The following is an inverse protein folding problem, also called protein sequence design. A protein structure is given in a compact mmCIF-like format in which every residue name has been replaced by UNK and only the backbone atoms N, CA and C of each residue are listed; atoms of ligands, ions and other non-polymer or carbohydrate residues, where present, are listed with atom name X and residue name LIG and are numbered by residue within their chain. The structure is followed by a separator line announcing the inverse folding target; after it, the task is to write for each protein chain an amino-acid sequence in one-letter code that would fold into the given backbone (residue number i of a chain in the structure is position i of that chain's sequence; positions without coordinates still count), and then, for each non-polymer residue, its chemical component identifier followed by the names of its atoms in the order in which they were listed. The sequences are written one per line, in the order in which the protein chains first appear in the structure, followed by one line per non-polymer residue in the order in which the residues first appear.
data_IF_281287549024
#
_entry.id   IF_281287549024
#
_cell.length_a   1.000
_cell.length_b   1.000
_cell.length_c   1.000
_cell.angle_alpha   90.00
_cell.angle_beta   90.00
_cell.angle_gamma   90.00
#
_symmetry.space_group_name_H-M   'P 1'
#
loop_
_entity.id
_entity.type
_entity.pdbx_description
1 polymer ?
#
# COMPACT_ATOMS: atom_id res chain seq x y z
N UNK A 1 66.33 7.37 -13.84
CA UNK A 1 65.84 6.63 -15.62
C UNK A 1 65.54 5.47 -15.74
N UNK A 2 64.21 5.31 -15.71
CA UNK A 2 63.47 5.00 -16.88
C UNK A 2 63.47 3.07 -17.22
N UNK A 3 62.65 2.56 -17.02
CA UNK A 3 61.38 2.21 -17.28
C UNK A 3 61.28 0.97 -17.88
N UNK A 4 61.30 -0.20 -17.72
CA UNK A 4 60.28 -1.21 -18.61
C UNK A 4 59.95 -2.28 -17.64
N UNK A 5 58.32 -2.92 -17.79
CA UNK A 5 58.28 -3.75 -18.92
C UNK A 5 56.46 -3.52 -19.50
N UNK A 6 56.58 -3.08 -20.92
CA UNK A 6 55.20 -2.32 -20.97
C UNK A 6 54.99 -3.61 -22.67
N UNK A 7 55.48 -4.54 -22.65
CA UNK A 7 54.97 -5.28 -23.64
C UNK A 7 54.38 -6.74 -23.90
N UNK A 8 53.30 -6.59 -22.40
CA UNK A 8 52.42 -8.05 -22.16
C UNK A 8 51.19 -7.23 -22.32
N UNK A 9 50.81 -6.25 -22.64
CA UNK A 9 49.01 -6.19 -22.49
C UNK A 9 48.09 -6.02 -24.35
N UNK A 10 48.96 -5.64 -25.27
CA UNK A 10 48.22 -5.56 -26.23
C UNK A 10 47.62 -7.31 -26.86
N UNK A 11 48.45 -8.08 -26.36
CA UNK A 11 48.75 -9.94 -26.56
C UNK A 11 47.20 -10.27 -26.16
N UNK A 12 46.66 -9.91 -24.56
CA UNK A 12 45.65 -10.57 -24.12
C UNK A 12 44.85 -9.59 -24.96
N UNK A 13 44.22 -8.49 -25.24
CA UNK A 13 43.10 -7.67 -25.36
C UNK A 13 42.63 -8.53 -26.48
N UNK A 14 43.73 -8.75 -27.75
CA UNK A 14 43.47 -9.71 -28.88
C UNK A 14 42.80 -11.11 -28.63
N UNK A 15 43.28 -11.63 -27.27
CA UNK A 15 42.29 -12.72 -26.98
C UNK A 15 40.80 -12.57 -26.76
N UNK A 16 40.07 -11.62 -26.35
CA UNK A 16 39.27 -11.28 -26.01
C UNK A 16 38.16 -11.58 -27.05
N UNK A 17 37.09 -12.31 -26.80
CA UNK A 17 35.80 -12.14 -27.75
C UNK A 17 35.54 -10.77 -27.89
N UNK A 18 34.99 -11.24 -29.07
CA UNK A 18 34.39 -9.58 -29.92
C UNK A 18 33.33 -9.01 -28.93
N UNK A 19 33.63 -7.55 -28.65
CA UNK A 19 32.81 -7.32 -27.93
C UNK A 19 31.09 -7.83 -28.47
N UNK A 20 30.14 -8.10 -27.95
CA UNK A 20 29.05 -8.40 -28.37
C UNK A 20 28.24 -6.82 -28.67
N UNK A 21 27.68 -7.28 -29.99
CA UNK A 21 27.70 -5.74 -30.84
C UNK A 21 26.43 -5.21 -30.08
N UNK A 22 26.35 -3.95 -29.96
CA UNK A 22 25.42 -3.26 -28.74
C UNK A 22 23.93 -3.43 -29.05
N UNK A 23 23.17 -4.10 -28.21
CA UNK A 23 21.87 -4.53 -28.91
C UNK A 23 21.33 -3.38 -29.18
N UNK A 24 21.19 -3.31 -30.81
CA UNK A 24 20.17 -2.29 -31.04
C UNK A 24 18.94 -3.58 -31.53
N UNK A 25 17.62 -3.38 -30.23
CA UNK A 25 16.46 -4.21 -30.58
C UNK A 25 15.83 -3.93 -32.18
N UNK A 26 15.77 -4.90 -32.63
CA UNK A 26 14.95 -4.79 -34.27
C UNK A 26 14.07 -4.73 -34.16
N UNK A 27 13.58 -3.82 -34.65
CA UNK A 27 11.96 -3.18 -34.98
C UNK A 27 11.11 -4.36 -35.75
N UNK A 28 10.17 -4.66 -34.84
CA UNK A 28 9.38 -5.64 -34.96
C UNK A 28 8.65 -5.75 -36.41
N UNK A 29 8.56 -6.60 -37.95
CA UNK A 29 7.40 -6.76 -38.73
C UNK A 29 6.42 -5.61 -38.52
N UNK A 30 5.54 -5.65 -37.24
CA UNK A 30 4.22 -5.91 -37.13
C UNK A 30 4.03 -4.85 -36.89
N UNK A 31 5.40 -3.46 -36.60
CA UNK A 31 5.18 -2.02 -36.37
C UNK A 31 5.39 -1.83 -34.20
N UNK A 32 5.22 -2.72 -33.99
CA UNK A 32 5.16 -3.07 -32.78
C UNK A 32 6.19 -2.54 -31.98
N UNK A 33 6.67 -1.96 -30.66
CA UNK A 33 7.78 -2.11 -29.87
C UNK A 33 8.54 -3.47 -29.67
N UNK A 34 9.82 -3.37 -29.71
CA UNK A 34 10.58 -4.47 -29.83
C UNK A 34 10.05 -5.22 -28.06
N UNK A 35 9.94 -6.57 -27.79
CA UNK A 35 10.07 -7.00 -26.48
C UNK A 35 10.51 -6.57 -25.60
N UNK A 36 10.65 -6.28 -24.08
CA UNK A 36 11.51 -5.84 -23.06
C UNK A 36 12.49 -6.93 -23.00
N UNK A 37 13.61 -7.05 -23.16
CA UNK A 37 14.84 -8.04 -22.49
C UNK A 37 14.36 -7.97 -21.53
N UNK A 38 13.82 -9.22 -20.86
CA UNK A 38 13.47 -9.52 -19.75
C UNK A 38 12.01 -9.40 -19.17
N UNK A 39 11.40 -10.99 -18.68
CA UNK A 39 10.56 -10.69 -18.11
C UNK A 39 10.79 -9.98 -16.51
N UNK A 40 9.93 -9.26 -15.90
CA UNK A 40 10.02 -8.64 -14.99
C UNK A 40 9.84 -9.85 -13.93
N UNK A 41 10.97 -9.41 -12.68
CA UNK A 41 11.51 -10.74 -12.30
C UNK A 41 10.11 -10.79 -11.57
N UNK A 42 9.55 -12.02 -10.79
CA UNK A 42 8.77 -12.46 -9.72
C UNK A 42 8.29 -11.23 -9.09
N UNK A 43 6.95 -10.90 -8.77
CA UNK A 43 7.34 -10.24 -7.74
C UNK A 43 7.12 -10.91 -6.24
N UNK A 44 7.68 -10.20 -4.99
CA UNK A 44 7.40 -10.86 -3.80
C UNK A 44 5.88 -10.84 -3.35
N UNK A 45 5.67 -11.97 -2.58
CA UNK A 45 4.32 -12.17 -2.56
C UNK A 45 3.66 -11.63 -1.68
N UNK A 46 2.63 -10.84 -1.38
CA UNK A 46 1.92 -9.90 -0.26
C UNK A 46 1.82 -10.90 0.89
N UNK A 47 2.44 -10.41 2.15
CA UNK A 47 1.72 -11.24 3.35
C UNK A 47 0.01 -11.18 3.58
N UNK A 48 -0.25 -12.31 3.31
CA UNK A 48 -1.50 -12.61 3.82
C UNK A 48 -2.14 -12.06 4.91
N UNK A 49 -1.88 -11.32 6.05
CA UNK A 49 -2.36 -10.89 6.63
C UNK A 49 -2.60 -9.47 5.93
N UNK A 50 -3.61 -8.00 6.44
CA UNK A 50 -3.58 -6.96 5.53
C UNK A 50 -3.56 -6.87 4.36
N UNK A 51 -3.91 -8.09 3.47
CA UNK A 51 -3.51 -8.26 1.82
C UNK A 51 -4.49 -6.77 1.21
N UNK A 52 -3.64 -6.26 -0.31
CA UNK A 52 -4.04 -5.20 -0.61
C UNK A 52 -4.31 -5.10 -1.93
N UNK A 53 -5.46 -4.40 -2.24
CA UNK A 53 -6.09 -4.85 -3.94
C UNK A 53 -6.24 -3.52 -4.42
N UNK A 54 -6.23 -3.10 -5.72
CA UNK A 54 -6.90 -2.20 -6.60
C UNK A 54 -8.25 -1.85 -6.69
N UNK A 55 -8.82 -0.80 -5.63
CA UNK A 55 -9.94 -0.71 -5.72
C UNK A 55 -10.65 1.04 -6.23
N UNK A 56 -11.95 1.00 -5.80
CA UNK A 56 -12.87 2.53 -6.99
C UNK A 56 -12.12 3.73 -6.22
N UNK A 57 -11.51 3.41 -4.97
CA UNK A 57 -10.66 4.37 -4.24
C UNK A 57 -9.72 4.49 -4.07
N UNK A 58 -8.71 3.31 -4.47
CA UNK A 58 -7.17 2.80 -4.96
C UNK A 58 -6.98 1.99 -3.76
N UNK A 59 -6.25 1.44 -3.33
CA UNK A 59 -5.88 0.64 -2.44
C UNK A 59 -6.25 0.20 -1.49
N UNK A 60 -7.16 -0.92 -1.23
CA UNK A 60 -7.72 -1.31 -0.45
C UNK A 60 -7.59 -2.45 0.45
N UNK A 61 -8.31 -2.59 1.56
CA UNK A 61 -7.92 -3.97 2.35
C UNK A 61 -8.64 -5.04 1.21
N UNK A 62 -8.35 -6.07 0.72
CA UNK A 62 -9.35 -6.99 0.64
C UNK A 62 -10.02 -8.04 1.58
N UNK A 63 -11.36 -7.56 1.67
CA UNK A 63 -12.44 -8.31 2.23
C UNK A 63 -12.41 -9.96 2.19
N UNK A 64 -11.69 -10.52 3.19
CA UNK A 64 -12.23 -12.07 2.88
C UNK A 64 -13.98 -12.17 2.65
N UNK A 65 -14.48 -13.04 2.26
CA UNK A 65 -15.45 -13.43 2.07
C UNK A 65 -15.94 -14.48 2.91
N UNK A 66 -16.76 -13.93 4.09
CA UNK A 66 -17.23 -14.59 5.15
C UNK A 66 -18.46 -15.65 5.19
N UNK A 67 -18.70 -17.11 4.89
CA UNK A 67 -19.78 -17.86 4.97
C UNK A 67 -20.89 -17.15 6.11
N UNK A 68 -21.86 -17.59 5.20
CA UNK A 68 -22.93 -16.87 6.47
C UNK A 68 -23.44 -17.64 7.87
N UNK A 69 -22.41 -17.65 8.85
CA UNK A 69 -23.04 -18.25 9.94
C UNK A 69 -24.36 -17.41 11.05
N UNK A 70 -24.88 -18.19 11.55
CA UNK A 70 -25.93 -18.13 12.07
C UNK A 70 -25.62 -17.14 13.49
N UNK A 71 -24.12 -18.08 13.86
CA UNK A 71 -23.89 -17.40 15.24
C UNK A 71 -23.32 -15.67 15.29
N UNK A 72 -22.35 -15.47 14.18
CA UNK A 72 -21.58 -14.01 13.73
C UNK A 72 -23.03 -13.22 13.18
N UNK A 73 -23.89 -13.70 12.55
CA UNK A 73 -25.03 -12.62 12.42
C UNK A 73 -25.74 -12.46 13.25
N UNK A 74 -26.37 -13.08 14.77
CA UNK A 74 -26.96 -13.11 15.58
C UNK A 74 -25.88 -11.94 16.53
N UNK A 75 -24.84 -12.10 15.93
CA UNK A 75 -23.77 -11.42 17.11
C UNK A 75 -23.54 -9.79 16.54
N UNK A 76 -23.35 -9.82 15.59
CA UNK A 76 -23.81 -8.65 14.79
C UNK A 76 -24.76 -7.90 15.12
N UNK A 77 -25.92 -8.24 15.27
CA UNK A 77 -27.33 -8.02 15.35
C UNK A 77 -27.69 -7.01 16.69
N UNK A 78 -26.76 -7.60 18.31
CA UNK A 78 -26.56 -7.45 19.34
C UNK A 78 -25.05 -6.28 19.34
N UNK A 79 -24.22 -6.08 18.56
CA UNK A 79 -22.77 -5.28 18.50
C UNK A 79 -23.73 -4.18 17.84
N UNK A 80 -24.88 -3.79 16.72
CA UNK A 80 -25.75 -2.69 16.40
C UNK A 80 -25.87 -1.28 17.62
N UNK A 81 -26.74 -2.08 18.20
CA UNK A 81 -27.05 -1.66 19.65
C UNK A 81 -26.33 -1.03 20.43
N UNK A 82 -25.25 -1.45 20.40
CA UNK A 82 -24.28 -0.72 21.62
C UNK A 82 -23.41 -0.15 20.59
N UNK A 83 -22.79 -0.37 19.58
CA UNK A 83 -22.11 0.76 18.65
C UNK A 83 -22.94 2.00 18.58
N UNK A 84 -24.19 1.91 18.41
CA UNK A 84 -25.11 2.61 18.06
C UNK A 84 -25.16 3.90 19.56
N UNK A 85 -25.64 2.93 20.84
CA UNK A 85 -25.67 3.43 22.16
C UNK A 85 -24.00 4.15 22.82
N UNK A 86 -22.63 3.41 22.13
CA UNK A 86 -21.08 4.20 22.16
C UNK A 86 -21.29 5.75 21.37
N UNK A 87 -22.12 5.53 20.28
CA UNK A 87 -22.17 6.63 19.56
C UNK A 87 -23.22 7.61 20.16
N UNK A 88 -23.74 7.62 20.76
CA UNK A 88 -24.65 8.20 21.54
C UNK A 88 -24.36 9.22 23.10
N UNK A 89 -23.75 8.42 23.75
CA UNK A 89 -22.69 9.00 24.93
C UNK A 89 -21.33 8.98 24.51
N UNK A 90 -20.71 9.02 23.44
CA UNK A 90 -19.72 9.47 23.25
C UNK A 90 -19.69 10.60 21.93
N UNK A 91 -20.16 11.19 22.20
CA UNK A 91 -21.03 12.55 21.20
C UNK A 91 -20.08 13.59 21.71
N UNK A 92 -20.26 13.71 22.84
CA UNK A 92 -18.83 14.68 23.66
C UNK A 92 -17.38 14.67 23.28
N UNK A 93 -16.95 13.48 22.61
CA UNK A 93 -15.35 13.34 22.50
C UNK A 93 -15.63 13.10 21.00
N UNK A 94 -15.32 13.69 20.16
CA UNK A 94 -15.20 14.25 18.27
C UNK A 94 -14.27 12.90 17.88
N UNK A 95 -13.18 12.70 18.93
CA UNK A 95 -12.64 11.25 18.58
C UNK A 95 -13.22 9.58 18.88
N UNK A 96 -14.59 9.78 19.60
CA UNK A 96 -15.33 8.77 20.06
C UNK A 96 -16.17 8.55 19.20
N UNK A 97 -16.76 9.91 19.18
CA UNK A 97 -17.76 9.84 18.21
C UNK A 97 -17.51 9.16 17.03
N UNK A 98 -16.85 9.91 15.89
CA UNK A 98 -16.32 9.40 14.76
C UNK A 98 -15.89 8.00 14.76
N UNK A 99 -15.12 7.28 15.19
CA UNK A 99 -14.94 5.75 15.76
C UNK A 99 -16.24 5.03 15.91
N UNK A 100 -16.73 5.77 16.70
CA UNK A 100 -18.32 4.85 16.52
C UNK A 100 -19.13 4.48 15.34
N UNK A 101 -18.85 6.10 14.50
CA UNK A 101 -19.36 5.83 13.28
C UNK A 101 -18.36 4.68 12.33
N UNK A 102 -17.12 4.88 12.61
CA UNK A 102 -16.43 4.01 11.19
C UNK A 102 -16.92 2.47 11.86
N UNK A 103 -16.68 2.11 13.20
CA UNK A 103 -17.47 1.10 13.65
C UNK A 103 -18.61 0.54 13.12
N UNK A 104 -20.00 1.45 12.43
CA UNK A 104 -21.29 1.33 12.61
C UNK A 104 -21.15 1.15 10.95
N UNK A 105 -20.60 1.98 10.34
CA UNK A 105 -20.60 1.71 8.83
C UNK A 105 -19.77 0.34 8.59
N UNK A 106 -18.87 0.15 9.33
CA UNK A 106 -18.16 -1.46 9.17
C UNK A 106 -19.06 -2.71 9.39
N UNK A 107 -19.49 -2.42 10.51
CA UNK A 107 -20.67 -3.47 11.22
C UNK A 107 -21.97 -3.73 10.57
N UNK A 108 -22.46 -2.70 9.48
CA UNK A 108 -23.61 -2.57 8.47
C UNK A 108 -23.70 -2.90 7.21
N UNK A 109 -24.41 -4.28 7.02
CA UNK A 109 -24.61 -4.86 5.78
C UNK A 109 -24.61 -6.34 6.15
N UNK A 110 -24.40 -6.56 4.64
CA UNK A 110 -25.03 -8.39 4.50
C UNK A 110 -23.68 -9.06 4.87
N UNK A 111 -23.67 -9.90 5.65
CA UNK A 111 -22.47 -10.62 6.53
C UNK A 111 -21.29 -10.76 5.49
N UNK A 112 -21.65 -11.33 4.40
CA UNK A 112 -20.54 -11.84 3.11
C UNK A 112 -19.71 -10.62 2.29
N UNK A 113 -20.22 -9.76 2.39
CA UNK A 113 -20.06 -8.53 2.04
C UNK A 113 -19.17 -7.41 3.36
N UNK A 114 -19.18 -7.82 4.52
CA UNK A 114 -18.78 -7.37 5.26
C UNK A 114 -17.06 -7.61 5.28
N UNK A 115 -16.18 -6.57 5.83
CA UNK A 115 -14.63 -6.84 5.71
C UNK A 115 -14.51 -6.65 7.15
N UNK A 116 -14.12 -7.83 7.89
CA UNK A 116 -13.80 -8.18 8.68
C UNK A 116 -12.26 -7.52 9.22
N UNK A 117 -11.46 -7.93 8.53
CA UNK A 117 -10.09 -7.36 8.81
C UNK A 117 -10.00 -5.47 9.39
N UNK A 118 -11.04 -4.88 8.43
CA UNK A 118 -11.51 -3.35 8.61
C UNK A 118 -12.14 -3.33 10.07
N UNK A 119 -13.08 -3.86 10.32
CA UNK A 119 -13.68 -3.92 11.37
C UNK A 119 -12.88 -4.74 12.73
N UNK A 120 -11.80 -5.12 13.00
CA UNK A 120 -11.20 -5.54 13.52
C UNK A 120 -10.26 -4.32 13.80
N UNK A 121 -9.72 -3.82 12.44
CA UNK A 121 -9.19 -2.62 12.67
C UNK A 121 -9.28 -1.10 13.83
N UNK A 122 -10.98 -1.37 13.43
CA UNK A 122 -11.61 -0.51 14.15
C UNK A 122 -12.05 -0.83 16.05
N UNK A 123 -12.13 -2.11 15.92
CA UNK A 123 -12.42 -2.19 17.00
C UNK A 123 -10.74 -1.98 18.02
N UNK A 124 -9.23 -2.64 17.07
CA UNK A 124 -8.45 -2.18 17.48
C UNK A 124 -7.91 -0.60 18.23
N UNK A 125 -8.52 0.33 17.57
CA UNK A 125 -8.54 1.59 17.71
C UNK A 125 -9.09 2.03 19.37
N UNK A 126 -10.45 1.15 19.08
CA UNK A 126 -11.48 1.37 20.47
C UNK A 126 -10.76 0.78 21.55
N UNK A 127 -10.39 0.01 21.43
CA UNK A 127 -9.82 -1.12 22.63
C UNK A 127 -8.55 0.39 23.36
N UNK A 128 -7.61 0.93 22.25
CA UNK A 128 -7.04 1.52 22.55
C UNK A 128 -7.22 3.28 23.31
N UNK A 129 -8.42 3.56 22.67
CA UNK A 129 -9.66 4.90 23.61
C UNK A 129 -9.38 4.92 24.91
N UNK A 130 -9.82 3.19 24.93
CA UNK A 130 -10.88 2.86 26.60
C UNK A 130 -9.42 2.22 27.32
N UNK A 131 -8.11 1.54 27.04
CA UNK A 131 -7.02 1.56 28.03
C UNK A 131 -6.08 2.64 28.52
N UNK A 132 -6.64 3.84 27.00
CA UNK A 132 -5.49 5.06 27.83
C UNK A 132 -6.44 5.74 28.13
N UNK A 133 -7.55 5.59 28.41
CA UNK A 133 -8.64 6.88 28.90
C UNK A 133 -8.02 7.74 30.35
N UNK A 134 -7.38 6.87 30.99
CA UNK A 134 -7.01 7.28 32.39
C UNK A 134 -6.11 8.68 32.24
N UNK A 135 -5.35 8.77 31.36
CA UNK A 135 -4.63 9.69 30.74
C UNK A 135 -5.11 10.71 30.16
N UNK A 136 -6.40 10.78 29.54
CA UNK A 136 -6.92 12.09 28.63
C UNK A 136 -7.09 13.18 29.25
N UNK A 137 -6.53 14.06 28.76
CA UNK A 137 -7.01 15.58 29.24
C UNK A 137 -8.70 15.61 29.44
N UNK A 138 -8.98 15.06 28.63
CA UNK A 138 -11.00 15.05 29.10
C UNK A 138 -11.35 14.04 29.27
N UNK A 139 -11.53 13.41 30.35
CA UNK A 139 -12.12 11.82 31.09
C UNK A 139 -13.70 11.86 30.25
N UNK A 140 -13.63 10.21 30.69
CA UNK A 140 -14.70 9.63 30.03
C UNK A 140 -15.51 9.50 31.09
N UNK A 141 -17.19 9.63 30.95
CA UNK A 141 -17.76 9.48 32.39
C UNK A 141 -17.67 7.78 32.25
N UNK A 142 -18.72 7.33 33.52
CA UNK A 142 -18.95 6.21 33.71
C UNK A 142 -20.20 5.43 32.58
N UNK A 143 -20.60 6.26 32.16
CA UNK A 143 -22.03 5.55 31.01
C UNK A 143 -21.09 5.51 30.17
N UNK A 144 -20.04 6.02 29.21
CA UNK A 144 -19.30 6.20 28.07
C UNK A 144 -18.27 5.29 28.16
N UNK A 145 -17.38 4.75 30.02
CA UNK A 145 -16.56 3.97 29.92
C UNK A 145 -17.29 2.16 29.58
N UNK A 146 -18.49 2.70 29.87
CA UNK A 146 -19.62 1.11 30.08
C UNK A 146 -20.19 0.80 28.78
N UNK A 147 -20.01 2.02 27.83
CA UNK A 147 -21.00 1.71 26.66
C UNK A 147 -19.46 1.31 25.89
N UNK A 148 -18.14 1.66 25.88
CA UNK A 148 -17.06 1.45 24.88
C UNK A 148 -17.09 -0.09 25.77
N UNK A 149 -17.16 -0.85 26.58
CA UNK A 149 -16.32 -1.78 27.83
C UNK A 149 -17.47 -3.07 26.61
N UNK A 150 -19.01 -3.07 26.36
CA UNK A 150 -20.03 -3.47 25.61
C UNK A 150 -19.65 -3.93 24.34
N UNK A 151 -19.28 -2.69 24.09
CA UNK A 151 -18.64 -3.14 22.33
C UNK A 151 -17.45 -3.74 22.12
N UNK A 152 -16.34 -3.75 23.23
CA UNK A 152 -15.18 -4.63 23.21
C UNK A 152 -15.62 -6.10 23.56
N UNK A 153 -16.81 -6.22 24.61
CA UNK A 153 -16.81 -7.38 24.63
C UNK A 153 -17.64 -8.78 23.71
N UNK A 154 -18.09 -7.93 22.77
CA UNK A 154 -18.64 -8.66 21.69
C UNK A 154 -18.00 -8.92 20.62
N UNK A 155 -17.55 -7.68 19.95
CA UNK A 155 -16.55 -7.60 18.91
C UNK A 155 -15.21 -8.87 18.51
N UNK A 156 -14.76 -9.02 19.13
CA UNK A 156 -13.62 -9.90 19.21
C UNK A 156 -14.49 -11.84 18.73
N UNK A 157 -15.70 -11.86 19.09
CA UNK A 157 -16.27 -13.02 18.66
C UNK A 157 -16.98 -12.90 17.31
N UNK A 158 -17.20 -11.55 16.64
CA UNK A 158 -17.72 -11.57 15.42
C UNK A 158 -16.06 -11.48 14.13
N UNK A 159 -15.04 -10.84 14.92
CA UNK A 159 -14.17 -10.81 13.84
C UNK A 159 -12.87 -12.10 14.01
N UNK A 160 -13.42 -12.68 14.90
CA UNK A 160 -12.51 -14.20 15.16
C UNK A 160 -13.08 -15.32 14.29
N UNK A 161 -14.32 -15.06 13.92
CA UNK A 161 -14.70 -16.31 12.74
C UNK A 161 -13.97 -16.19 11.40
N UNK A 162 -13.13 -14.91 10.93
CA UNK A 162 -12.83 -14.86 9.76
C UNK A 162 -11.27 -15.07 9.80
N UNK A 163 -11.01 -16.03 9.00
CA UNK A 163 -10.13 -16.61 8.83
C UNK A 163 -8.58 -15.39 8.22
N UNK A 164 -8.75 -14.66 7.70
CA UNK A 164 -8.15 -13.31 7.24
C UNK A 164 -7.73 -12.62 8.61
N UNK A 165 -8.27 -12.87 9.53
CA UNK A 165 -8.06 -11.87 10.66
C UNK A 165 -7.46 -13.03 11.57
N UNK A 166 -7.73 -14.19 11.36
CA UNK A 166 -6.91 -15.00 12.29
C UNK A 166 -5.63 -15.30 12.28
N UNK A 167 -5.38 -15.20 10.56
CA UNK A 167 -4.30 -14.92 10.08
C UNK A 167 -3.15 -13.54 10.09
N UNK A 168 -4.10 -12.27 10.08
CA UNK A 168 -3.85 -11.20 11.02
C UNK A 168 -2.91 -11.15 12.46
N UNK A 169 -3.63 -12.06 13.65
CA UNK A 169 -3.23 -11.94 14.57
C UNK A 169 -2.02 -12.81 14.96
N UNK A 170 -2.24 -13.93 14.25
CA UNK A 170 -0.82 -14.54 14.40
C UNK A 170 0.25 -14.50 13.74
N UNK A 171 0.18 -13.11 12.58
CA UNK A 171 1.53 -12.63 12.04
C UNK A 171 1.55 -12.10 12.82
N UNK A 172 0.48 -10.85 13.50
CA UNK A 172 1.27 -9.62 14.90
C UNK A 172 2.02 -10.05 15.73
N UNK A 173 1.74 -11.87 16.53
CA UNK A 173 2.38 -12.52 17.41
C UNK A 173 3.60 -13.01 17.34
N UNK A 174 3.91 -13.41 15.55
CA UNK A 174 5.18 -13.38 15.31
C UNK A 174 6.17 -12.26 15.00
N UNK A 175 5.63 -10.84 14.42
CA UNK A 175 5.98 -10.15 14.11
C UNK A 175 6.65 -8.99 15.79
N UNK A 176 5.77 -9.48 16.55
CA UNK A 176 6.72 -9.13 17.89
C UNK A 176 7.94 -9.56 18.67
N UNK A 177 7.93 -10.52 17.78
CA UNK A 177 9.29 -11.39 18.47
C UNK A 177 10.69 -11.23 17.25
N UNK A 178 10.30 -10.33 16.58
CA UNK A 178 11.07 -9.32 15.48
C UNK A 178 11.89 -8.78 15.63
N UNK A 179 13.23 -9.28 16.03
CA UNK A 179 14.57 -7.91 16.13
C UNK A 179 14.10 -7.40 14.74
N UNK A 180 13.64 -5.95 15.06
CA UNK A 180 13.89 -5.00 13.89
C UNK A 180 15.22 -3.72 14.16
N UNK A 181 15.98 -3.81 13.29
CA UNK A 181 16.96 -2.46 13.48
C UNK A 181 16.32 -0.99 13.48
N UNK A 182 16.71 -0.14 14.07
CA UNK A 182 16.54 1.00 14.05
C UNK A 182 15.94 1.77 12.66
N UNK A 183 16.93 1.12 11.56
CA UNK A 183 16.48 1.87 10.50
C UNK A 183 15.65 1.15 9.23
N UNK A 184 15.34 -0.23 9.42
CA UNK A 184 14.02 -0.62 9.24
C UNK A 184 12.77 -0.44 9.74
N UNK A 185 12.83 0.44 11.04
CA UNK A 185 11.51 0.53 11.85
C UNK A 185 11.29 2.25 11.12
N UNK A 186 12.22 2.90 10.91
CA UNK A 186 12.14 3.84 10.49
C UNK A 186 12.06 4.19 9.30
N UNK A 187 12.23 3.18 8.36
CA UNK A 187 12.14 3.19 6.59
C UNK A 187 10.57 2.58 6.45
N UNK A 188 9.48 1.59 7.44
CA UNK A 188 8.57 1.12 7.87
C UNK A 188 7.44 2.46 8.14
N UNK A 189 8.20 3.22 8.85
CA UNK A 189 7.21 4.12 9.43
C UNK A 189 7.40 5.55 8.51
N UNK A 190 8.01 5.63 7.84
CA UNK A 190 8.28 6.75 6.96
C UNK A 190 7.17 6.04 5.46
N UNK A 191 7.42 4.99 4.77
CA UNK A 191 6.36 4.53 4.09
C UNK A 191 5.01 4.63 4.69
N UNK A 192 4.47 4.31 5.45
CA UNK A 192 3.04 4.47 6.71
C UNK A 192 2.87 5.81 6.76
N UNK A 193 4.03 6.87 6.42
CA UNK A 193 3.53 8.27 6.43
C UNK A 193 3.21 9.07 5.26
N UNK A 194 4.15 7.97 4.01
CA UNK A 194 3.72 8.54 2.67
C UNK A 194 2.15 7.77 2.34
N UNK A 195 1.78 6.81 2.87
CA UNK A 195 1.00 6.15 2.35
C UNK A 195 -0.23 7.23 2.98
N UNK A 196 0.10 8.32 4.23
CA UNK A 196 -1.87 8.99 4.51
C UNK A 196 -1.39 10.87 3.82
N UNK A 197 -0.19 10.98 2.78
CA UNK A 197 -0.40 12.08 2.06
C UNK A 197 -1.83 12.00 1.33
N UNK A 198 -2.33 13.60 1.05
CA UNK A 198 -3.66 13.44 0.65
C UNK A 198 -3.94 12.40 -1.00
N UNK A 199 -2.56 12.85 -1.38
CA UNK A 199 -2.72 12.46 -3.11
C UNK A 199 -1.88 10.89 -3.09
N UNK A 200 -1.93 10.61 -2.32
CA UNK A 200 -1.30 9.00 -1.92
C UNK A 200 -2.33 7.98 -2.53
N UNK A 201 -2.16 7.36 -3.32
CA UNK A 201 -3.51 6.29 -4.43
C UNK A 201 -3.98 5.17 -2.67
N UNK A 202 -4.38 5.48 -2.23
CA UNK A 202 -4.73 4.70 -0.99
C UNK A 202 -6.22 4.76 -0.69
N UNK A 203 -7.01 4.24 -0.06
CA UNK A 203 -8.35 4.02 0.50
C UNK A 203 -8.20 4.83 1.37
N UNK A 204 -9.15 5.69 1.59
CA UNK A 204 -9.15 6.37 3.10
C UNK A 204 -9.25 5.49 4.81
N UNK A 205 -9.48 4.25 4.33
CA UNK A 205 -9.76 3.54 5.77
C UNK A 205 -8.20 2.70 5.87
N UNK A 206 -7.70 2.56 4.44
CA UNK A 206 -5.89 2.53 5.21
C UNK A 206 -5.01 3.28 5.06
N UNK A 207 -5.45 4.50 4.70
CA UNK A 207 -5.07 5.90 5.45
C UNK A 207 -5.23 5.95 6.73
N UNK A 208 -6.26 6.19 7.53
CA UNK A 208 -6.70 5.74 8.73
C UNK A 208 -5.67 4.34 9.84
N UNK A 209 -5.66 3.62 9.19
CA UNK A 209 -5.39 2.46 9.43
C UNK A 209 -3.47 2.70 9.70
N UNK A 210 -2.79 3.26 8.34
CA UNK A 210 -1.63 4.30 8.70
C UNK A 210 -1.59 4.52 9.90
N UNK A 211 -2.40 5.68 10.04
CA UNK A 211 -2.11 6.92 10.90
C UNK A 211 -2.27 6.39 12.40
N UNK A 212 -2.79 5.47 12.69
CA UNK A 212 -3.21 4.66 13.72
C UNK A 212 -2.51 3.90 14.50
N UNK A 213 -1.66 3.06 12.88
CA UNK A 213 -0.02 2.03 14.02
C UNK A 213 0.86 3.33 14.21
N UNK A 214 1.14 4.23 13.65
CA UNK A 214 1.97 5.58 13.89
C UNK A 214 2.13 6.29 14.92
N UNK A 215 1.00 6.37 15.90
CA UNK A 215 0.64 6.62 17.19
C UNK A 215 1.54 6.31 18.23
N UNK A 216 2.16 7.23 18.73
CA UNK A 216 3.30 6.85 19.99
C UNK A 216 2.90 6.27 20.96
N UNK A 217 3.50 5.60 22.05
CA UNK A 217 3.12 4.93 23.52
C UNK A 217 2.20 3.54 22.86
N UNK A 218 1.76 2.72 21.96
CA UNK A 218 1.45 1.88 21.43
C UNK A 218 2.57 0.63 22.22
N UNK A 219 2.04 -0.44 23.17
CA UNK A 219 3.03 -1.27 23.18
C UNK A 219 1.85 -2.50 22.15
N UNK A 220 2.21 -3.24 21.46
CA UNK A 220 2.17 -4.52 21.31
C UNK A 220 1.19 -4.99 20.70
N UNK A 221 -0.11 -4.12 19.41
CA UNK A 221 -0.76 -4.79 18.60
C UNK A 221 -0.82 -4.58 16.86
N UNK A 222 -0.64 -3.13 16.78
CA UNK A 222 -1.00 -2.43 15.59
C UNK A 222 0.45 -2.31 15.15
N UNK A 223 1.05 -1.97 16.16
CA UNK A 223 2.81 -1.79 16.09
C UNK A 223 3.56 -3.25 15.17
N UNK A 224 3.01 -4.17 15.75
CA UNK A 224 3.55 -5.25 14.65
C UNK A 224 2.94 -5.26 13.68
N UNK A 225 1.95 -4.72 13.15
CA UNK A 225 1.40 -4.64 11.87
C UNK A 225 1.89 -3.07 10.95
N UNK A 226 2.52 -2.32 11.79
CA UNK A 226 3.42 -1.62 10.39
C UNK A 226 4.23 -2.52 9.71
N UNK A 227 4.75 -3.54 10.35
CA UNK A 227 6.05 -4.31 9.20
C UNK A 227 5.38 -4.65 8.08
N UNK A 228 4.16 -5.86 8.29
CA UNK A 228 2.94 -6.38 7.61
C UNK A 228 2.70 -5.10 6.51
N UNK A 229 1.81 -4.20 7.62
CA UNK A 229 1.24 -2.85 5.72
C UNK A 229 2.17 -2.54 5.24
N UNK A 230 3.54 -1.89 5.72
CA UNK A 230 4.52 -1.11 4.86
C UNK A 230 5.32 -2.00 3.75
N UNK A 231 4.70 -3.59 3.90
CA UNK A 231 5.56 -4.37 3.34
C UNK A 231 4.47 -4.46 2.00
N UNK A 232 3.51 -5.12 2.70
CA UNK A 232 2.50 -4.96 1.95
C UNK A 232 1.78 -4.08 0.20
N UNK A 233 2.30 -2.75 1.02
CA UNK A 233 2.20 -1.42 0.40
C UNK A 233 2.87 -1.39 -0.98
N UNK A 234 4.60 -1.35 -0.41
CA UNK A 234 5.29 -1.47 -1.39
C UNK A 234 5.58 -2.81 -2.12
N UNK A 235 4.51 -3.77 -2.08
CA UNK A 235 4.70 -4.53 -3.08
C UNK A 235 3.35 -4.52 -4.11
N UNK A 236 2.40 -4.01 -3.61
CA UNK A 236 1.03 -3.88 -3.98
C UNK A 236 1.43 -2.26 -4.87
N UNK A 237 1.89 -1.82 -4.69
CA UNK A 237 2.32 -0.14 -5.16
C UNK A 237 2.95 -0.09 -6.55
N UNK A 238 4.27 -1.12 -6.63
CA UNK A 238 5.30 -1.60 -7.15
C UNK A 238 4.92 -2.82 -8.58
N UNK A 239 4.04 -3.65 -8.28
CA UNK A 239 3.24 -4.55 -8.74
C UNK A 239 2.72 -4.05 -9.70
N UNK A 240 1.46 -3.14 -9.10
CA UNK A 240 0.36 -2.23 -10.03
C UNK A 240 1.08 -1.34 -11.34
N UNK A 241 2.47 -0.53 -10.76
CA UNK A 241 3.13 0.34 -11.83
C UNK A 241 4.04 -0.55 -12.87
N UNK A 242 4.74 -1.50 -12.03
CA UNK A 242 5.42 -2.72 -13.12
C UNK A 242 4.18 -3.23 -14.30
N UNK A 243 2.77 -3.61 -13.63
CA UNK A 243 1.98 -3.94 -14.73
C UNK A 243 1.65 -2.89 -16.05
N UNK A 244 1.06 -1.59 -15.20
CA UNK A 244 0.79 -0.31 -16.30
C UNK A 244 2.15 0.19 -16.35
N UNK A 245 3.21 -0.05 -16.40
CA UNK A 245 4.54 0.39 -17.01
C UNK A 245 4.55 -1.13 -18.41
N UNK A 246 4.01 -1.93 -18.59
CA UNK A 246 4.34 -2.59 -19.71
C UNK A 246 3.22 -2.82 -20.83
N UNK A 247 1.92 -1.89 -20.27
CA UNK A 247 1.04 -1.39 -21.19
C UNK A 247 0.91 -0.22 -21.59
N UNK A 248 2.06 0.54 -20.81
CA UNK A 248 2.26 2.02 -21.57
C UNK A 248 0.94 3.25 -20.68
N UNK A 249 0.27 2.82 -19.67
CA UNK A 249 -0.33 3.81 -19.01
C UNK A 249 0.11 4.50 -17.70
N UNK A 250 1.16 4.95 -17.73
CA UNK A 250 1.91 5.34 -16.50
C UNK A 250 1.61 6.66 -15.75
N UNK A 251 0.62 7.03 -16.06
CA UNK A 251 0.03 8.74 -15.54
C UNK A 251 -1.17 7.91 -14.35
N UNK A 252 -1.51 9.10 -13.60
CA UNK A 252 -2.11 9.33 -12.77
C UNK A 252 -1.65 8.92 -11.00
N UNK A 253 -2.85 8.83 -9.96
CA UNK A 253 -2.02 8.80 -8.73
C UNK A 253 -1.04 8.20 -7.92
N UNK A 254 -1.55 7.04 -8.89
CA UNK A 254 -0.33 5.97 -8.83
C UNK A 254 1.03 6.14 -9.33
N UNK A 255 1.53 6.42 -10.46
CA UNK A 255 2.44 6.94 -10.96
C UNK A 255 3.33 8.12 -10.21
N UNK A 256 2.15 9.34 -9.86
CA UNK A 256 3.14 10.44 -9.16
C UNK A 256 3.31 9.59 -8.12
N UNK A 257 2.87 9.41 -6.95
CA UNK A 257 3.25 8.69 -5.85
C UNK A 257 4.75 7.79 -6.09
N UNK A 258 4.64 6.96 -6.96
CA UNK A 258 5.99 6.51 -7.32
C UNK A 258 7.54 6.85 -7.63
N UNK A 259 6.58 7.76 -8.52
CA UNK A 259 7.50 9.19 -9.11
C UNK A 259 8.51 10.22 -8.19
N UNK A 260 7.12 10.62 -6.99
CA UNK A 260 7.98 11.49 -6.36
C UNK A 260 7.99 10.19 -4.61
N UNK A 261 8.25 9.05 -4.56
CA UNK A 261 8.71 8.48 -3.52
C UNK A 261 9.47 6.89 -3.55
N UNK A 262 9.58 6.71 -4.98
CA UNK A 262 10.31 5.63 -5.35
C UNK A 262 11.43 5.43 -4.44
N UNK A 263 12.57 6.46 -4.39
CA UNK A 263 13.58 6.04 -2.85
C UNK A 263 13.47 5.60 -1.88
N UNK A 264 12.00 5.94 -1.41
CA UNK A 264 11.70 5.33 -0.24
C UNK A 264 11.15 3.85 -0.17
N UNK A 265 10.73 3.55 -1.23
CA UNK A 265 9.89 2.37 -1.62
C UNK A 265 11.08 1.54 -1.65
N UNK A 266 12.47 2.63 -2.40
CA UNK A 266 13.27 1.24 -2.49
C UNK A 266 14.00 1.01 -1.39
N UNK A 267 14.19 1.59 -0.27
CA UNK A 267 14.89 1.78 0.98
C UNK A 267 14.12 0.36 1.53
N UNK A 268 12.79 0.39 1.70
CA UNK A 268 11.87 -0.67 2.25
C UNK A 268 12.21 -1.94 1.74
N UNK A 269 12.28 -1.55 0.50
CA UNK A 269 12.31 -2.99 -0.44
C UNK A 269 13.84 -3.99 -0.02
N UNK A 270 14.89 -3.05 0.17
CA UNK A 270 16.23 -3.14 0.85
C UNK A 270 15.57 -3.75 2.02
N UNK A 271 15.11 -3.76 2.84
CA UNK A 271 15.18 -3.55 4.12
C UNK A 271 13.94 -5.66 4.13
N UNK A 272 13.63 -5.89 2.90
CA UNK A 272 12.96 -7.20 2.99
C UNK A 272 14.10 -8.36 2.26
N UNK A 273 15.33 -7.98 1.97
CA UNK A 273 15.66 -8.80 1.39
C UNK A 273 16.17 -8.47 -0.24
N UNK A 274 17.24 -9.12 -0.61
CA UNK A 274 17.95 -8.62 -1.75
C UNK A 274 17.53 -9.33 -3.10
N UNK A 275 16.48 -10.30 -2.78
CA UNK A 275 15.64 -10.32 -3.80
C UNK A 275 14.44 -9.36 -3.82
N UNK A 276 13.69 -8.84 -3.21
CA UNK A 276 12.20 -7.98 -3.21
C UNK A 276 13.39 -6.51 -3.51
N UNK A 277 14.61 -6.14 -3.54
CA UNK A 277 15.32 -5.04 -3.59
C UNK A 277 15.41 -5.13 -5.31
N UNK A 278 16.11 -6.06 -5.42
CA UNK A 278 16.52 -6.26 -7.08
C UNK A 278 15.17 -6.06 -7.92
N UNK A 279 14.29 -7.00 -7.01
CA UNK A 279 13.21 -6.40 -8.04
C UNK A 279 12.27 -5.42 -8.10
N UNK A 280 12.16 -4.29 -6.85
CA UNK A 280 11.66 -3.16 -6.88
C UNK A 280 12.68 -2.02 -7.39
N UNK A 281 13.99 -2.16 -7.61
CA UNK A 281 14.75 -1.70 -8.39
C UNK A 281 14.52 -1.59 -10.20
N UNK A 282 14.55 -2.99 -10.49
CA UNK A 282 14.17 -3.36 -11.94
C UNK A 282 12.98 -2.39 -12.30
N UNK A 283 11.75 -2.56 -11.62
CA UNK A 283 10.71 -2.01 -11.83
C UNK A 283 10.49 -0.45 -11.71
N UNK A 284 11.19 0.11 -10.45
CA UNK A 284 11.54 1.27 -10.56
C UNK A 284 11.80 1.64 -11.59
N UNK A 285 13.40 1.50 -12.18
CA UNK A 285 14.21 1.50 -13.21
C UNK A 285 13.27 2.05 -14.77
N UNK A 286 12.35 0.88 -14.83
CA UNK A 286 11.71 1.14 -16.22
C UNK A 286 10.61 1.97 -15.89
N UNK A 287 9.84 1.80 -14.98
CA UNK A 287 8.78 2.84 -14.90
C UNK A 287 9.09 4.34 -14.85
N UNK A 288 10.31 4.83 -14.06
CA UNK A 288 10.74 6.44 -14.15
C UNK A 288 11.82 6.43 -15.82
N UNK A 289 11.99 5.21 -16.43
CA UNK A 289 12.25 5.71 -17.90
C UNK A 289 11.13 5.94 -18.93
N UNK A 290 9.89 5.18 -18.62
CA UNK A 290 8.69 5.71 -19.50
C UNK A 290 7.84 6.58 -19.03
N UNK A 291 8.16 7.03 -17.72
CA UNK A 291 7.39 7.74 -17.19
C UNK A 291 7.90 9.65 -17.48
N UNK A 292 9.23 9.49 -17.49
CA UNK A 292 10.02 10.71 -17.88
C UNK A 292 9.47 10.57 -19.71
N UNK A 293 9.70 9.87 -20.26
CA UNK A 293 8.98 9.64 -22.14
C UNK A 293 7.89 10.46 -21.85
N UNK A 294 6.92 9.93 -21.52
CA UNK A 294 5.48 10.05 -21.28
C UNK A 294 5.22 11.64 -20.82
N UNK A 295 5.61 11.89 -19.91
CA UNK A 295 5.85 13.35 -19.36
C UNK A 295 6.56 14.35 -20.56
N UNK A 296 7.65 13.61 -21.06
CA UNK A 296 8.34 15.25 -22.08
C UNK A 296 7.13 14.94 -23.28
N UNK A 297 6.64 13.92 -24.04
CA UNK A 297 5.57 13.92 -24.86
C UNK A 297 4.33 14.72 -24.51
N UNK A 298 4.03 14.79 -23.34
CA UNK A 298 2.82 15.88 -22.71
C UNK A 298 2.90 17.13 -22.53
N UNK A 299 4.74 17.40 -22.52
CA UNK A 299 5.10 18.70 -22.17
C UNK A 299 5.29 18.95 -24.14
N UNK A 300 5.73 18.76 -24.72
CA UNK A 300 5.53 18.98 -26.17
C UNK A 300 4.49 19.23 -26.69
N UNK A 301 3.31 17.86 -26.72
CA UNK A 301 1.90 18.34 -27.17
C UNK A 301 1.32 19.28 -26.40
N UNK A 302 1.65 19.77 -25.33
CA UNK A 302 1.30 21.39 -24.73
C UNK A 302 1.50 22.58 -25.02
N UNK A 303 2.98 22.60 -25.37
CA UNK A 303 3.51 23.29 -25.99
C UNK A 303 3.48 23.57 -27.70
N UNK A 304 2.64 22.54 -28.43
CA UNK A 304 2.68 22.11 -29.56
C UNK A 304 1.05 23.07 -30.16
N UNK A 305 0.27 23.31 -28.77
CA UNK A 305 -1.00 24.09 -29.24
C UNK A 305 -1.85 23.38 -30.19
N UNK A 306 -3.21 23.72 -29.81
CA UNK A 306 -4.30 22.99 -31.02
C UNK A 306 -3.62 22.63 -32.46
N UNK A 307 -3.69 21.91 -32.85
CA UNK A 307 -3.21 21.28 -35.02
C UNK A 307 -4.93 22.18 -35.39
N UNK A 308 -4.41 23.24 -35.81
CA UNK A 308 -5.99 24.00 -36.60
C UNK A 308 -5.32 23.11 -38.00
N UNK A 309 -6.52 22.24 -37.59
CA UNK A 309 -6.94 21.58 -39.48
C UNK A 309 -6.77 22.83 -40.14
N UNK A 310 -6.39 22.68 -41.50
CA UNK A 310 -6.67 23.60 -42.47
C UNK A 310 -8.00 23.82 -42.76
N UNK A 311 -8.81 24.66 -42.78
CA UNK A 311 -10.29 24.33 -43.47
C UNK A 311 -10.05 23.76 -45.10
N UNK A 312 -10.41 22.89 -45.20
CA UNK A 312 -11.03 22.18 -46.64
C UNK A 312 -11.31 23.44 -47.57
N UNK A 313 -10.42 23.56 -48.47
CA UNK A 313 -11.17 24.68 -49.87
C UNK A 313 -12.75 24.05 -50.17
N UNK A 314 -13.43 24.80 -49.66
CA UNK A 314 -14.43 25.03 -50.40
C UNK A 314 -14.42 25.49 -52.03
N UNK A 315 -14.70 24.28 -53.13
CA UNK A 315 -14.86 24.36 -53.90
C UNK A 315 -16.21 25.71 -54.40
N UNK A 316 -15.97 26.54 -55.20
CA UNK A 316 -16.48 27.66 -55.64
C UNK A 316 -17.29 27.41 -56.78
N UNK A 317 -18.86 28.05 -57.12
CA UNK A 317 -19.64 27.29 -57.43
C UNK A 317 -19.87 26.71 -59.14
#
# INVERSE_FOLDING_TARGET
MSTEPAAAHPAYLNTLPPWPEPYTPKARLDGKPPEPIGALPVPPEQDAALPLIWGEKGFSFLAAQIGADPVTEAVLEDLLPLIEDLRRKGNRHDDLYRLAGELQERATGEISALNMVKLHLSYQKLRRVYVGREARAERFDDETVTAIAGVLEIVPGVTLADSGVQVLIERQELERTRVVTPEVAEAEAQVLTLMQAEDAPFDPSVKDAARVILMPGMDDRLSASRGILSRNSVIVVLTYVGCEAIKGAIGGPVGNYVYDHGPRLLELAQAMGDDAFFWAQMILAKFKGQYELALGIAREAAQAGPVRLRPSKRDKP
#
